data_IF_597720811959
#
_entry.id   IF_597720811959
#
_cell.length_a   1.000
_cell.length_b   1.000
_cell.length_c   1.000
_cell.angle_alpha   90.00
_cell.angle_beta   90.00
_cell.angle_gamma   90.00
#
_symmetry.space_group_name_H-M   'P 1'
#
loop_
_entity.id
_entity.type
_entity.pdbx_description
1 polymer ?
#
# COMPACT_ATOMS: atom_id res chain seq x y z
N UNK A 1 52.95 48.20 -37.08
CA UNK A 1 51.52 48.00 -36.48
C UNK A 1 50.91 47.30 -35.81
N UNK A 2 50.53 47.89 -34.86
CA UNK A 2 49.82 46.88 -33.72
C UNK A 2 48.30 47.21 -33.83
N UNK A 3 47.85 46.22 -34.03
CA UNK A 3 46.31 45.92 -34.29
C UNK A 3 46.04 45.33 -32.64
N UNK A 4 45.43 46.51 -31.72
CA UNK A 4 44.69 46.06 -30.42
C UNK A 4 43.55 45.45 -30.51
N UNK A 5 42.86 43.68 -30.32
CA UNK A 5 41.54 43.60 -30.66
C UNK A 5 41.47 43.65 -28.48
N UNK A 6 40.12 44.16 -28.44
CA UNK A 6 39.87 44.97 -26.92
C UNK A 6 38.77 43.62 -26.46
N UNK A 7 39.28 43.15 -25.55
CA UNK A 7 37.90 42.48 -24.98
C UNK A 7 37.03 43.15 -24.33
N UNK A 8 35.68 42.23 -24.58
CA UNK A 8 34.41 43.10 -23.63
C UNK A 8 34.41 42.05 -22.66
N UNK A 9 34.45 42.88 -21.57
CA UNK A 9 33.83 42.48 -20.44
C UNK A 9 32.14 42.15 -19.84
N UNK A 10 31.51 41.52 -19.74
CA UNK A 10 29.84 42.04 -19.55
C UNK A 10 29.81 42.86 -17.96
N UNK A 11 29.12 43.70 -18.29
CA UNK A 11 28.73 44.71 -17.56
C UNK A 11 27.40 43.75 -16.24
N UNK A 12 27.78 43.55 -15.46
CA UNK A 12 26.62 43.59 -13.76
C UNK A 12 25.47 44.23 -13.89
N UNK A 13 24.16 43.98 -13.75
CA UNK A 13 23.45 45.09 -13.75
C UNK A 13 23.22 44.61 -12.09
N UNK A 14 22.84 46.03 -11.07
CA UNK A 14 22.32 45.37 -9.64
C UNK A 14 20.66 44.98 -9.91
N UNK A 15 20.41 43.65 -9.74
CA UNK A 15 18.66 43.47 -9.56
C UNK A 15 18.55 43.84 -7.82
N UNK A 16 17.99 45.18 -7.48
CA UNK A 16 17.11 45.07 -6.47
C UNK A 16 16.19 43.74 -6.21
N UNK A 17 16.17 43.41 -5.11
CA UNK A 17 14.97 42.64 -4.64
C UNK A 17 14.43 43.50 -3.51
N UNK A 18 12.90 43.77 -3.97
CA UNK A 18 12.24 44.23 -2.83
C UNK A 18 11.02 43.09 -2.67
N UNK A 19 11.29 42.85 -0.86
CA UNK A 19 10.59 42.09 -0.33
C UNK A 19 9.41 42.80 0.10
N UNK A 20 8.59 41.54 -0.20
CA UNK A 20 7.02 41.97 0.53
C UNK A 20 7.17 42.10 2.31
N UNK A 21 6.68 42.71 2.67
CA UNK A 21 6.59 42.95 4.15
C UNK A 21 5.15 42.62 4.67
N UNK A 22 5.48 41.86 5.87
CA UNK A 22 4.13 41.45 6.20
C UNK A 22 3.11 42.53 7.04
N UNK A 23 1.97 41.97 6.59
CA UNK A 23 0.73 42.95 7.09
C UNK A 23 -0.57 41.69 7.34
N UNK A 24 -0.43 42.03 9.01
CA UNK A 24 -1.54 41.56 9.99
C UNK A 24 -2.55 42.83 9.58
N UNK A 25 -3.44 42.55 9.53
CA UNK A 25 -4.59 43.96 10.07
C UNK A 25 -6.41 43.40 10.02
N UNK A 26 -6.61 42.59 11.35
CA UNK A 26 -7.82 42.77 11.26
C UNK A 26 -8.91 43.34 10.55
N UNK A 27 -10.24 43.27 9.89
CA UNK A 27 -11.31 44.53 9.97
C UNK A 27 -12.74 43.40 10.00
N UNK A 28 -12.85 43.73 10.68
CA UNK A 28 -14.42 43.67 10.97
C UNK A 28 -15.36 44.82 10.97
N UNK A 29 -16.45 44.68 10.55
CA UNK A 29 -17.92 45.42 10.62
C UNK A 29 -18.59 44.99 9.41
N UNK A 30 -19.49 43.90 10.05
CA UNK A 30 -20.32 44.38 10.79
C UNK A 30 -21.44 45.09 9.56
N UNK A 31 -22.62 44.42 9.18
CA UNK A 31 -24.37 44.94 8.74
C UNK A 31 -24.99 44.44 9.36
N UNK A 32 -25.42 45.53 10.05
CA UNK A 32 -26.83 46.10 10.70
C UNK A 32 -28.06 44.96 11.27
N UNK A 33 -28.25 44.81 12.73
CA UNK A 33 -29.60 44.71 13.51
C UNK A 33 -30.23 45.24 13.14
N UNK A 34 -31.86 44.82 13.15
CA UNK A 34 -32.89 44.76 14.33
C UNK A 34 -33.75 43.92 14.60
N UNK A 35 -34.11 43.54 15.91
CA UNK A 35 -34.93 43.96 16.76
C UNK A 35 -35.36 43.22 18.03
N UNK A 36 -35.52 44.70 18.76
CA UNK A 36 -36.41 44.10 20.42
C UNK A 36 -35.63 43.58 21.44
N UNK A 37 -35.14 44.23 22.54
CA UNK A 37 -34.82 44.49 23.67
C UNK A 37 -35.45 43.77 24.43
N UNK A 38 -35.11 43.68 25.97
CA UNK A 38 -35.02 43.05 27.30
C UNK A 38 -36.24 43.12 28.24
N UNK A 39 -35.97 42.97 29.30
CA UNK A 39 -36.28 42.83 30.84
C UNK A 39 -34.93 41.70 31.55
N UNK A 40 -34.30 42.12 32.55
CA UNK A 40 -33.95 42.26 33.79
C UNK A 40 -35.07 41.26 34.96
N UNK A 41 -34.38 41.01 36.07
CA UNK A 41 -33.27 41.14 36.66
C UNK A 41 -32.97 40.10 37.43
N UNK A 42 -32.04 40.24 38.21
CA UNK A 42 -31.48 39.22 39.75
C UNK A 42 -31.88 38.06 39.89
N UNK A 43 -30.87 36.72 40.77
CA UNK A 43 -30.18 37.36 41.52
C UNK A 43 -29.87 36.52 42.63
N UNK A 44 -28.66 36.39 42.82
CA UNK A 44 -28.04 35.89 43.87
C UNK A 44 -27.66 34.09 44.69
N UNK A 45 -26.24 33.69 44.82
CA UNK A 45 -25.57 32.91 45.78
C UNK A 45 -25.69 31.80 45.79
N UNK A 46 -24.92 30.84 45.56
CA UNK A 46 -23.54 30.31 46.59
C UNK A 46 -24.33 29.71 47.62
N UNK A 47 -24.05 28.03 48.17
CA UNK A 47 -22.99 28.06 48.77
C UNK A 47 -23.41 26.17 49.19
N UNK A 48 -22.41 25.64 49.33
CA UNK A 48 -21.97 24.57 50.29
C UNK A 48 -22.53 23.10 50.48
N UNK A 49 -21.53 22.15 49.80
CA UNK A 49 -21.08 21.10 51.14
C UNK A 49 -22.25 19.76 51.00
N UNK A 50 -21.93 18.54 50.49
CA UNK A 50 -21.07 17.44 51.12
C UNK A 50 -22.30 16.60 52.69
N UNK A 51 -22.25 15.25 52.55
CA UNK A 51 -22.02 14.57 53.50
C UNK A 51 -22.13 13.24 53.52
N UNK A 52 -22.03 12.01 53.69
CA UNK A 52 -21.91 10.90 53.73
C UNK A 52 -23.23 10.11 54.24
N UNK A 53 -23.37 8.84 53.17
CA UNK A 53 -23.50 7.43 53.94
C UNK A 53 -24.85 7.18 54.94
N UNK A 54 -25.37 5.73 54.70
CA UNK A 54 -24.75 4.54 55.11
C UNK A 54 -25.92 3.00 54.68
N UNK A 55 -25.42 2.39 53.97
CA UNK A 55 -25.76 1.30 54.31
C UNK A 55 -27.32 0.70 54.59
N UNK A 56 -28.43 -0.01 54.13
CA UNK A 56 -28.05 -0.97 54.81
C UNK A 56 -28.67 -2.37 53.77
N UNK A 57 -28.48 -3.93 54.20
CA UNK A 57 -28.55 -4.94 53.43
C UNK A 57 -29.68 -6.11 53.70
N UNK A 58 -30.09 -6.82 52.82
CA UNK A 58 -31.06 -8.01 53.49
C UNK A 58 -31.68 -8.54 52.21
N UNK A 59 -31.10 -9.93 51.56
CA UNK A 59 -31.67 -11.28 51.71
C UNK A 59 -32.89 -11.24 51.11
N UNK A 60 -33.20 -12.85 50.63
CA UNK A 60 -32.47 -13.88 50.14
C UNK A 60 -33.46 -14.58 49.50
N UNK A 61 -33.09 -15.21 48.36
CA UNK A 61 -33.75 -16.43 48.07
C UNK A 61 -34.84 -17.11 47.67
N UNK A 62 -35.23 -17.50 46.52
CA UNK A 62 -35.41 -19.24 45.87
C UNK A 62 -36.36 -18.90 44.19
N UNK A 63 -35.43 -20.13 43.69
CA UNK A 63 -36.22 -20.76 42.43
C UNK A 63 -36.45 -22.15 42.94
N UNK A 64 -36.48 -22.91 41.43
CA UNK A 64 -37.31 -23.28 40.32
C UNK A 64 -38.79 -23.71 40.17
N UNK A 65 -39.48 -23.49 38.66
CA UNK A 65 -40.13 -24.60 38.68
C UNK A 65 -40.86 -24.59 37.33
N UNK A 66 -40.34 -25.67 36.27
CA UNK A 66 -40.88 -26.49 35.20
C UNK A 66 -40.86 -26.12 33.89
N UNK A 67 -40.14 -27.50 33.20
CA UNK A 67 -40.92 -27.24 32.01
C UNK A 67 -42.01 -27.92 31.29
N UNK A 68 -42.40 -27.74 30.02
CA UNK A 68 -42.39 -28.59 29.10
C UNK A 68 -42.58 -28.32 28.08
N UNK A 69 -42.38 -29.07 26.80
CA UNK A 69 -42.83 -29.57 25.46
C UNK A 69 -44.00 -28.56 24.96
N UNK A 70 -43.09 -28.40 23.14
CA UNK A 70 -43.79 -29.23 21.77
C UNK A 70 -45.38 -28.54 21.22
N UNK A 71 -45.54 -27.87 20.04
CA UNK A 71 -45.97 -27.95 19.11
C UNK A 71 -46.46 -27.50 17.75
N UNK A 72 -45.99 -28.38 16.46
CA UNK A 72 -46.10 -27.69 15.35
C UNK A 72 -47.70 -27.20 15.41
N UNK A 73 -47.94 -26.18 14.03
CA UNK A 73 -49.13 -25.98 13.29
C UNK A 73 -47.90 -25.33 11.92
N UNK A 74 -48.46 -26.03 10.75
CA UNK A 74 -49.01 -25.63 9.60
C UNK A 74 -49.89 -25.80 8.77
N UNK A 75 -50.15 -25.16 8.18
CA UNK A 75 -51.21 -24.98 6.42
C UNK A 75 -52.57 -24.24 6.89
N UNK A 76 -53.30 -24.02 5.53
CA UNK A 76 -53.01 -24.01 4.56
C UNK A 76 -53.06 -23.30 3.00
N UNK A 77 -53.28 -23.88 2.02
CA UNK A 77 -53.78 -23.46 0.82
C UNK A 77 -54.25 -22.42 0.22
N UNK A 78 -54.05 -22.44 -1.17
CA UNK A 78 -54.65 -23.00 -2.39
C UNK A 78 -54.12 -22.95 -4.06
N UNK A 79 -54.32 -23.76 -4.96
CA UNK A 79 -53.68 -23.70 -6.08
C UNK A 79 -55.75 -23.58 -6.88
N UNK A 80 -55.33 -22.62 -8.13
CA UNK A 80 -56.20 -22.98 -9.18
C UNK A 80 -55.51 -22.23 -10.34
N UNK A 81 -56.16 -22.43 -11.71
CA UNK A 81 -55.07 -22.10 -13.03
C UNK A 81 -55.66 -21.20 -13.78
N UNK A 82 -55.11 -20.45 -14.50
CA UNK A 82 -55.69 -20.69 -16.29
C UNK A 82 -55.92 -18.92 -17.14
N UNK A 83 -55.10 -18.81 -17.55
CA UNK A 83 -55.67 -18.44 -19.05
C UNK A 83 -54.85 -18.26 -20.11
N UNK A 84 -54.06 -19.08 -21.08
CA UNK A 84 -54.43 -18.44 -22.50
C UNK A 84 -53.11 -17.68 -23.04
N UNK A 85 -52.34 -18.32 -24.31
CA UNK A 85 -52.31 -18.72 -25.42
C UNK A 85 -51.02 -18.82 -26.23
N UNK A 86 -50.27 -19.40 -27.05
CA UNK A 86 -51.25 -19.97 -28.60
C UNK A 86 -49.67 -21.21 -28.78
N UNK A 87 -50.12 -22.00 -29.53
CA UNK A 87 -49.29 -22.88 -30.31
C UNK A 87 -49.31 -22.21 -31.91
N UNK A 88 -49.08 -22.70 -32.98
CA UNK A 88 -47.84 -23.98 -33.04
C UNK A 88 -47.16 -24.50 -34.14
N UNK A 89 -46.66 -25.13 -34.28
CA UNK A 89 -46.04 -25.59 -35.54
C UNK A 89 -44.63 -26.35 -35.43
N UNK A 90 -44.14 -27.88 -35.72
CA UNK A 90 -44.66 -29.08 -36.04
C UNK A 90 -44.00 -30.01 -35.72
N UNK A 91 -44.72 -31.68 -35.77
CA UNK A 91 -44.11 -32.58 -35.59
C UNK A 91 -43.22 -32.69 -36.85
N UNK A 92 -42.47 -34.51 -36.99
CA UNK A 92 -42.69 -35.55 -36.39
C UNK A 92 -41.29 -36.60 -36.25
N UNK A 93 -41.45 -37.53 -35.25
CA UNK A 93 -40.66 -38.87 -35.24
C UNK A 93 -41.06 -39.37 -36.69
N UNK A 94 -39.88 -40.52 -36.18
CA UNK A 94 -39.70 -41.40 -37.44
C UNK A 94 -38.71 -42.89 -36.49
N UNK A 95 -39.11 -43.74 -35.89
CA UNK A 95 -38.90 -44.87 -35.65
C UNK A 95 -38.22 -45.75 -36.62
N UNK A 96 -37.81 -47.24 -37.31
CA UNK A 96 -37.30 -47.84 -36.38
C UNK A 96 -35.86 -48.71 -37.04
N UNK A 97 -34.61 -49.34 -36.27
CA UNK A 97 -34.78 -50.53 -35.56
C UNK A 97 -34.19 -51.55 -36.40
N UNK A 98 -33.32 -52.77 -35.51
CA UNK A 98 -32.67 -54.06 -35.80
C UNK A 98 -31.35 -54.13 -36.53
N UNK A 99 -30.60 -54.84 -36.19
CA UNK A 99 -30.50 -56.20 -34.78
C UNK A 99 -29.05 -56.51 -34.77
N UNK A 100 -28.59 -57.02 -34.05
CA UNK A 100 -27.79 -58.15 -33.54
C UNK A 100 -26.74 -58.49 -33.85
N UNK A 101 -25.23 -58.73 -33.37
CA UNK A 101 -24.15 -59.46 -33.21
C UNK A 101 -23.27 -59.34 -32.84
N UNK A 102 -22.64 -60.21 -31.46
CA UNK A 102 -21.25 -59.94 -30.73
C UNK A 102 -20.03 -61.13 -31.62
N UNK A 103 -18.93 -60.46 -31.91
CA UNK A 103 -17.84 -61.33 -31.60
C UNK A 103 -16.89 -60.18 -31.84
N UNK A 104 -15.56 -60.85 -30.55
CA UNK A 104 -14.54 -60.04 -30.02
C UNK A 104 -13.08 -60.25 -31.21
N UNK A 105 -12.74 -59.61 -31.29
CA UNK A 105 -10.68 -60.10 -31.08
C UNK A 105 -9.93 -58.54 -31.66
N UNK A 106 -9.17 -58.35 -30.44
CA UNK A 106 -7.60 -58.27 -30.76
C UNK A 106 -6.79 -56.92 -31.55
N UNK A 107 -6.38 -56.14 -30.95
CA UNK A 107 -4.97 -55.11 -30.80
C UNK A 107 -4.47 -54.31 -32.46
N UNK A 108 -3.88 -53.10 -32.55
CA UNK A 108 -3.09 -52.46 -32.65
C UNK A 108 -3.01 -52.16 -33.93
N UNK A 109 -2.50 -50.68 -34.32
CA UNK A 109 -2.19 -49.74 -35.26
C UNK A 109 -2.04 -48.76 -35.27
N UNK A 110 -0.79 -48.23 -34.69
CA UNK A 110 -1.10 -46.56 -34.21
C UNK A 110 -1.00 -45.59 -35.93
N UNK A 111 -1.85 -44.64 -35.80
CA UNK A 111 -1.99 -43.57 -36.96
C UNK A 111 -2.10 -42.56 -36.00
N UNK A 112 -1.08 -41.29 -36.88
CA UNK A 112 -0.43 -40.31 -36.67
C UNK A 112 -1.65 -39.44 -36.75
N UNK A 113 -2.43 -38.22 -35.39
CA UNK A 113 -2.88 -37.35 -36.29
C UNK A 113 -2.32 -35.97 -36.44
N UNK A 114 -2.71 -35.13 -37.41
CA UNK A 114 -1.20 -34.06 -37.87
C UNK A 114 -2.30 -32.87 -37.03
N UNK A 115 -0.87 -32.23 -36.33
CA UNK A 115 -0.45 -31.41 -35.56
C UNK A 115 -1.92 -30.21 -35.85
N UNK A 116 -2.16 -29.71 -34.48
CA UNK A 116 -2.63 -28.43 -34.07
C UNK A 116 -1.32 -27.80 -33.80
N UNK A 117 -0.87 -26.86 -35.14
CA UNK A 117 -0.47 -25.34 -34.06
C UNK A 117 -0.83 -24.68 -33.35
N UNK A 118 -0.82 -24.83 -32.20
CA UNK A 118 -0.92 -24.08 -31.06
C UNK A 118 -0.33 -22.52 -31.44
N UNK A 119 -0.73 -21.42 -31.96
CA UNK A 119 -0.03 -20.36 -31.78
C UNK A 119 0.23 -20.00 -30.35
N UNK A 120 1.73 -20.34 -30.47
CA UNK A 120 2.80 -19.89 -29.51
C UNK A 120 2.51 -17.94 -29.69
N UNK A 121 0.96 -17.66 -28.90
CA UNK A 121 1.13 -16.05 -28.71
C UNK A 121 3.04 -15.37 -28.06
N UNK A 122 3.78 -15.11 -29.10
CA UNK A 122 5.01 -14.34 -28.95
C UNK A 122 5.12 -13.82 -27.18
N UNK A 123 5.61 -14.33 -26.70
CA UNK A 123 5.99 -13.70 -25.15
C UNK A 123 6.41 -12.42 -25.31
N UNK A 124 5.20 -11.45 -25.17
CA UNK A 124 5.42 -9.87 -24.62
C UNK A 124 6.99 -9.54 -24.23
N UNK A 125 7.97 -9.09 -24.72
CA UNK A 125 9.40 -8.50 -24.04
C UNK A 125 9.09 -7.66 -22.96
N UNK A 126 9.89 -7.66 -21.97
CA UNK A 126 10.05 -6.61 -20.57
C UNK A 126 11.84 -6.98 -20.48
N UNK A 127 11.34 -5.73 -19.81
CA UNK A 127 12.73 -5.30 -18.97
C UNK A 127 12.74 -5.15 -17.87
N UNK A 128 13.53 -4.82 -16.89
CA UNK A 128 13.73 -4.26 -15.72
C UNK A 128 14.25 -3.57 -15.15
N UNK A 129 14.46 -2.78 -14.44
CA UNK A 129 15.99 -1.73 -13.75
C UNK A 129 15.78 -1.78 -12.38
N UNK A 130 16.96 -1.48 -11.65
CA UNK A 130 17.17 -1.58 -10.09
C UNK A 130 17.25 -3.48 -9.78
N UNK A 131 16.70 -4.59 -10.43
CA UNK A 131 16.83 -6.16 -10.13
C UNK A 131 18.15 -6.11 -9.68
N UNK A 132 19.44 -5.92 -9.92
CA UNK A 132 21.16 -6.77 -9.75
C UNK A 132 21.68 -5.46 -8.90
N UNK A 133 21.24 -4.14 -8.66
CA UNK A 133 21.55 -3.52 -8.15
C UNK A 133 22.50 -3.59 -6.07
N UNK A 134 23.59 -3.66 -6.32
CA UNK A 134 24.26 -4.23 -5.51
C UNK A 134 24.17 -3.47 -3.89
N UNK A 135 23.80 -3.84 -3.11
CA UNK A 135 24.04 -3.41 -1.27
C UNK A 135 24.44 -3.95 -0.65
N UNK A 136 25.06 -2.87 -0.33
CA UNK A 136 25.74 -2.75 1.06
C UNK A 136 25.15 -3.22 2.23
N UNK A 137 24.76 -3.65 3.22
CA UNK A 137 23.71 -3.55 4.32
C UNK A 137 24.65 -3.37 5.57
N UNK A 138 24.16 -2.39 6.49
CA UNK A 138 24.52 -2.73 7.96
C UNK A 138 24.01 -2.41 8.71
N UNK A 139 23.53 -2.42 9.86
CA UNK A 139 22.50 -2.24 10.98
C UNK A 139 22.69 -1.96 12.42
N UNK A 140 21.76 -1.07 12.65
CA UNK A 140 22.13 -0.22 14.04
C UNK A 140 20.55 -0.57 14.46
N UNK A 141 20.42 -0.08 15.85
CA UNK A 141 19.54 -0.34 16.78
C UNK A 141 18.41 1.13 16.46
N UNK A 142 17.44 0.51 16.10
CA UNK A 142 16.16 1.80 16.53
C UNK A 142 16.21 2.21 17.70
N UNK A 143 16.78 3.75 17.93
CA UNK A 143 16.31 4.45 19.15
C UNK A 143 15.22 5.68 19.30
N UNK A 144 14.33 5.88 18.08
CA UNK A 144 13.31 6.81 18.50
C UNK A 144 12.37 6.27 18.95
N UNK A 145 11.03 7.22 18.87
CA UNK A 145 9.89 7.10 19.85
C UNK A 145 8.66 5.88 19.94
N UNK A 146 8.95 5.03 18.50
CA UNK A 146 8.28 4.03 18.50
C UNK A 146 9.26 2.42 19.05
N UNK A 147 9.93 2.09 19.44
CA UNK A 147 11.02 1.30 20.03
C UNK A 147 10.36 0.26 20.31
N UNK A 148 8.73 0.64 21.02
CA UNK A 148 7.96 -0.48 21.61
C UNK A 148 7.49 -1.06 20.92
N UNK A 149 7.33 -0.95 19.44
CA UNK A 149 6.32 -1.75 18.31
C UNK A 149 6.63 -2.83 17.44
N UNK A 150 8.43 -2.84 17.56
CA UNK A 150 8.99 -3.60 17.97
C UNK A 150 9.18 -5.12 18.22
N UNK A 151 9.41 -6.21 17.32
CA UNK A 151 9.09 -7.33 17.60
C UNK A 151 10.13 -8.48 18.57
N UNK A 152 9.98 -8.72 19.97
CA UNK A 152 10.58 -9.60 20.36
C UNK A 152 10.15 -10.88 20.44
N UNK A 153 11.13 -12.64 20.75
CA UNK A 153 10.48 -13.57 20.38
C UNK A 153 9.29 -14.13 21.65
N UNK A 154 8.59 -14.93 21.25
CA UNK A 154 6.98 -15.23 21.26
C UNK A 154 5.98 -13.79 21.59
N UNK A 155 5.81 -13.38 20.69
CA UNK A 155 5.20 -11.86 20.19
C UNK A 155 4.33 -12.36 19.40
N UNK A 156 3.25 -12.08 19.05
CA UNK A 156 2.02 -12.31 18.54
C UNK A 156 1.81 -11.79 17.34
N UNK A 157 1.61 -12.40 15.86
CA UNK A 157 1.96 -11.70 14.74
C UNK A 157 0.35 -12.22 14.24
N UNK A 158 -0.52 -11.12 13.96
CA UNK A 158 -1.47 -11.51 13.24
C UNK A 158 -1.33 -11.41 11.52
N UNK A 159 -1.73 -12.81 10.45
CA UNK A 159 -1.33 -12.80 9.70
C UNK A 159 -2.97 -12.70 8.76
N UNK A 160 -2.94 -11.59 8.18
CA UNK A 160 -4.15 -10.80 7.59
C UNK A 160 -3.93 -10.94 6.24
N UNK A 161 -4.90 -11.06 5.15
CA UNK A 161 -5.12 -10.86 3.44
C UNK A 161 -5.68 -9.71 3.01
N UNK A 162 -5.65 -8.64 3.88
CA UNK A 162 -6.89 -7.46 3.00
C UNK A 162 -6.61 -6.86 1.69
N UNK A 163 -5.98 -7.44 0.79
CA UNK A 163 -6.09 -7.04 -0.70
C UNK A 163 -6.46 -8.45 -1.12
N UNK A 164 -5.60 -8.72 -2.45
CA UNK A 164 -6.06 -10.10 -2.88
C UNK A 164 -5.88 -11.31 -2.44
N UNK A 165 -6.88 -11.94 -2.43
CA UNK A 165 -6.82 -13.62 -2.27
C UNK A 165 -5.67 -14.33 -2.51
N UNK A 166 -4.66 -14.88 -1.16
CA UNK A 166 -3.53 -15.35 -1.12
C UNK A 166 -4.45 -16.97 -1.33
N UNK A 167 -2.86 -17.55 -2.33
CA UNK A 167 -3.15 -19.14 -1.97
C UNK A 167 -2.96 -19.77 -0.87
N UNK A 168 -3.68 -21.12 -0.32
CA UNK A 168 -3.26 -21.33 0.91
C UNK A 168 -1.47 -21.66 1.28
N UNK A 169 -0.74 -22.42 0.27
CA UNK A 169 0.66 -22.14 -0.21
C UNK A 169 1.26 -20.71 0.72
N UNK A 170 0.91 -19.75 -0.03
CA UNK A 170 1.48 -18.77 0.64
C UNK A 170 1.50 -17.98 1.93
N UNK A 171 0.07 -17.97 2.43
CA UNK A 171 -0.36 -18.36 3.92
C UNK A 171 0.55 -19.25 5.04
N UNK A 172 0.65 -20.57 4.50
CA UNK A 172 1.76 -21.85 5.16
C UNK A 172 3.01 -21.23 5.26
N UNK A 173 3.56 -20.81 3.73
CA UNK A 173 4.49 -19.96 3.84
C UNK A 173 4.95 -18.88 5.09
N UNK A 174 3.75 -18.00 5.54
CA UNK A 174 4.06 -16.95 6.14
C UNK A 174 3.93 -17.43 7.61
N UNK A 175 3.30 -18.60 7.99
CA UNK A 175 2.78 -19.11 9.19
C UNK A 175 3.87 -19.50 9.54
N UNK A 176 4.59 -20.71 8.93
CA UNK A 176 6.11 -21.22 9.46
C UNK A 176 7.49 -20.24 9.19
N UNK A 177 6.99 -19.52 8.45
CA UNK A 177 8.58 -18.80 8.43
C UNK A 177 8.42 -17.76 9.28
N UNK A 178 7.41 -17.20 10.22
CA UNK A 178 7.08 -16.28 11.18
C UNK A 178 7.66 -17.42 12.62
N UNK A 179 6.85 -18.43 12.79
CA UNK A 179 7.78 -19.14 13.69
C UNK A 179 8.85 -19.50 13.56
N UNK A 180 9.26 -19.91 12.45
CA UNK A 180 10.98 -19.79 12.51
C UNK A 180 12.22 -18.43 12.95
N UNK A 181 11.38 -17.18 12.20
CA UNK A 181 11.40 -16.13 13.15
C UNK A 181 11.16 -16.13 15.05
N UNK A 182 10.80 -17.03 15.54
CA UNK A 182 10.38 -17.40 16.83
C UNK A 182 9.17 -16.49 17.16
N UNK A 183 8.14 -15.98 16.32
CA UNK A 183 6.70 -15.26 16.60
C UNK A 183 5.98 -16.49 16.88
N UNK A 184 4.77 -16.10 17.07
CA UNK A 184 3.79 -16.84 17.44
C UNK A 184 2.58 -16.59 16.52
N UNK A 185 2.39 -16.78 15.11
CA UNK A 185 1.47 -15.97 13.69
C UNK A 185 -0.25 -16.90 14.54
N UNK A 186 -0.53 -15.29 14.03
CA UNK A 186 -2.19 -15.75 14.19
C UNK A 186 -2.76 -15.99 13.10
N UNK A 187 -3.82 -16.46 12.48
CA UNK A 187 -4.27 -16.31 11.30
C UNK A 187 -5.72 -15.44 11.24
N UNK A 188 -6.15 -14.69 10.66
CA UNK A 188 -7.70 -13.93 10.49
C UNK A 188 -8.62 -14.50 10.38
N UNK A 189 -9.81 -14.57 10.58
CA UNK A 189 -10.87 -15.47 10.55
C UNK A 189 -11.17 -15.65 8.52
N UNK A 190 -10.84 -15.05 8.19
CA UNK A 190 -11.32 -14.78 6.59
C UNK A 190 -9.96 -14.93 5.99
N UNK A 191 -8.76 -15.46 6.18
CA UNK A 191 -7.45 -15.82 5.28
C UNK A 191 -7.89 -16.46 4.33
N UNK A 192 -7.40 -16.74 3.17
CA UNK A 192 -7.72 -17.53 2.26
C UNK A 192 -9.23 -18.08 2.31
N UNK A 193 -10.41 -17.38 2.79
CA UNK A 193 -11.75 -17.28 2.12
C UNK A 193 -12.42 -17.33 0.89
N UNK A 194 -12.44 -17.67 0.20
CA UNK A 194 -12.87 -17.41 -1.66
C UNK A 194 -13.93 -16.72 -1.74
N UNK A 195 -14.98 -16.78 -0.88
CA UNK A 195 -16.26 -16.12 -0.77
C UNK A 195 -16.18 -14.80 0.05
N UNK A 196 -14.57 -14.44 0.63
CA UNK A 196 -14.60 -13.26 1.64
C UNK A 196 -15.06 -11.97 0.57
N UNK A 197 -15.90 -10.80 1.26
CA UNK A 197 -16.28 -9.51 1.00
C UNK A 197 -14.91 -8.53 1.57
N UNK A 198 -15.41 -7.45 1.04
CA UNK A 198 -14.55 -6.16 1.59
C UNK A 198 -14.89 -6.22 3.43
N UNK A 199 -16.02 -6.20 3.61
CA UNK A 199 -16.04 -6.17 5.30
C UNK A 199 -16.10 -7.19 5.90
N UNK A 200 -15.65 -8.58 5.20
CA UNK A 200 -14.40 -9.78 6.09
C UNK A 200 -13.18 -9.50 6.32
N UNK A 201 -12.65 -8.68 4.60
CA UNK A 201 -11.17 -8.43 5.20
C UNK A 201 -11.27 -7.13 6.29
N UNK A 202 -11.92 -6.41 6.33
CA UNK A 202 -12.10 -5.04 7.47
C UNK A 202 -12.22 -5.73 8.59
N UNK A 203 -12.84 -6.78 8.88
CA UNK A 203 -13.25 -7.57 10.38
C UNK A 203 -11.93 -7.95 10.61
N UNK A 204 -11.20 -8.54 9.94
CA UNK A 204 -9.78 -9.36 10.02
C UNK A 204 -8.78 -8.53 10.36
N UNK A 205 -8.87 -7.47 9.62
CA UNK A 205 -7.84 -5.70 9.88
C UNK A 205 -8.17 -5.24 11.62
N UNK A 206 -9.60 -5.11 11.38
CA UNK A 206 -10.07 -4.25 12.68
C UNK A 206 -9.37 -5.50 14.03
N UNK A 207 -9.88 -6.61 13.93
CA UNK A 207 -9.33 -7.59 14.75
C UNK A 207 -8.33 -7.63 15.33
N UNK A 208 -6.97 -7.69 13.88
CA UNK A 208 -5.64 -7.67 14.30
C UNK A 208 -5.17 -6.28 15.11
N UNK A 209 -6.11 -4.79 14.77
CA UNK A 209 -5.41 -3.71 15.57
C UNK A 209 -6.36 -3.85 17.01
N UNK A 210 -7.17 -4.64 16.93
CA UNK A 210 -7.97 -4.53 18.68
C UNK A 210 -7.58 -5.27 19.41
N UNK A 211 -7.28 -6.15 18.87
CA UNK A 211 -6.73 -7.30 19.87
C UNK A 211 -5.41 -7.27 20.57
N UNK A 212 -5.70 -7.19 22.07
CA UNK A 212 -4.09 -6.99 23.05
C UNK A 212 -2.83 -7.55 22.36
N UNK A 213 -3.21 -9.05 22.64
CA UNK A 213 -2.57 -10.03 22.24
C UNK A 213 -1.34 -9.39 21.18
N UNK A 214 -1.71 -8.59 19.84
CA UNK A 214 -1.55 -8.96 19.09
C UNK A 214 -0.39 -8.03 18.59
N UNK A 215 0.73 -8.05 18.31
CA UNK A 215 1.97 -6.99 17.98
C UNK A 215 2.35 -6.26 17.33
N UNK A 216 2.03 -6.96 15.81
CA UNK A 216 1.84 -6.91 14.74
C UNK A 216 0.99 -7.12 13.42
N UNK A 217 0.72 -6.47 12.28
CA UNK A 217 0.09 -7.03 11.57
C UNK A 217 0.54 -7.49 10.28
N UNK A 218 1.12 -8.70 10.14
CA UNK A 218 2.00 -9.21 8.79
C UNK A 218 0.67 -9.55 7.22
N UNK A 219 0.78 -8.58 6.30
CA UNK A 219 0.08 -8.97 5.28
C UNK A 219 0.72 -10.40 4.15
N UNK A 220 -0.19 -11.36 4.15
CA UNK A 220 0.20 -11.80 3.26
C UNK A 220 0.67 -12.24 1.61
N UNK A 221 -0.13 -10.94 0.88
CA UNK A 221 -0.18 -10.97 0.07
C UNK A 221 -1.15 -9.29 -0.66
N UNK A 222 -0.35 -8.39 -1.49
CA UNK A 222 -1.20 -7.05 -2.16
C UNK A 222 -2.04 -7.54 -3.34
N UNK A 223 -1.99 -6.68 -4.24
CA UNK A 223 -2.86 -6.87 -5.07
C UNK A 223 -3.41 -5.86 -5.44
N UNK A 224 -5.05 -6.03 -4.67
CA UNK A 224 -6.19 -4.74 -5.08
C UNK A 224 -6.97 -4.61 -3.82
N UNK A 225 -7.84 -3.49 -3.76
CA UNK A 225 -8.61 -3.28 -2.93
C UNK A 225 -8.33 -2.87 -2.05
N UNK A 226 -7.15 -3.09 -1.27
CA UNK A 226 -6.82 -2.34 -0.10
C UNK A 226 -7.20 -1.19 0.15
N UNK A 227 -7.28 -0.04 -0.93
CA UNK A 227 -8.13 1.31 -1.26
C UNK A 227 -9.33 0.98 -0.44
N UNK A 228 -10.23 0.15 -0.75
CA UNK A 228 -11.35 0.41 -0.78
C UNK A 228 -11.77 -0.57 1.10
N UNK A 229 -11.18 -1.05 1.26
CA UNK A 229 -10.58 -1.16 3.25
C UNK A 229 -10.46 -0.30 3.69
N UNK A 230 -9.33 0.40 3.13
CA UNK A 230 -9.39 1.64 4.16
C UNK A 230 -10.09 3.14 4.00
N UNK A 231 -10.99 3.34 2.83
CA UNK A 231 -11.85 4.34 2.87
C UNK A 231 -12.94 3.99 4.25
N UNK A 232 -13.41 2.96 4.65
CA UNK A 232 -14.66 2.92 5.45
C UNK A 232 -13.79 2.80 6.71
N UNK A 233 -11.99 2.96 7.61
CA UNK A 233 -11.80 3.07 7.87
C UNK A 233 -11.02 4.58 9.15
N UNK A 234 -11.02 4.53 10.48
CA UNK A 234 -10.47 5.75 11.17
C UNK A 234 -9.36 5.92 11.00
N UNK A 235 -8.47 6.53 11.03
CA UNK A 235 -6.79 6.47 11.34
C UNK A 235 -6.57 6.54 12.96
N UNK A 236 -7.67 7.15 13.58
CA UNK A 236 -7.19 7.05 14.79
C UNK A 236 -7.46 5.42 15.17
N UNK A 237 -8.14 4.75 14.47
CA UNK A 237 -8.01 3.27 14.98
C UNK A 237 -6.31 2.60 14.79
N UNK A 238 -5.79 2.80 14.08
CA UNK A 238 -4.62 2.74 13.57
C UNK A 238 -3.69 3.19 14.59
N UNK A 239 -3.45 4.90 15.30
CA UNK A 239 -2.62 5.62 16.09
C UNK A 239 -3.05 4.78 17.24
N UNK A 240 -4.41 4.40 17.58
CA UNK A 240 -5.20 3.97 19.43
C UNK A 240 -3.70 2.25 18.99
N UNK A 241 -4.09 1.86 17.97
CA UNK A 241 -3.71 0.54 18.37
C UNK A 241 -2.23 0.33 18.37
N UNK A 242 -1.34 1.14 17.87
CA UNK A 242 0.44 1.53 17.89
C UNK A 242 1.12 -0.15 16.88
N UNK A 243 0.28 -0.28 16.13
CA UNK A 243 1.10 -1.34 15.76
C UNK A 243 1.67 -1.31 14.08
N UNK A 244 2.84 -1.83 13.80
CA UNK A 244 3.52 -2.04 12.56
C UNK A 244 2.90 -2.69 11.76
N UNK A 245 1.75 -2.37 10.27
CA UNK A 245 1.91 -3.15 9.18
C UNK A 245 2.77 -3.53 8.47
N UNK A 246 2.64 -5.01 8.29
CA UNK A 246 4.27 -4.84 7.56
C UNK A 246 3.37 -5.87 5.88
N UNK A 247 3.76 -5.14 4.69
CA UNK A 247 3.75 -5.72 3.24
C UNK A 247 4.12 -4.76 2.38
N UNK A 248 4.21 -5.14 1.14
CA UNK A 248 4.48 -3.99 -0.08
C UNK A 248 3.80 -4.35 -1.38
N UNK A 249 3.70 -3.49 -2.11
CA UNK A 249 2.73 -4.12 -3.46
C UNK A 249 1.29 -2.45 -3.25
N UNK A 250 0.08 -3.43 -3.24
CA UNK A 250 -0.78 -2.43 -2.73
C UNK A 250 -1.08 -2.05 -1.56
N UNK A 251 -0.31 -2.98 -0.49
CA UNK A 251 -0.17 -2.45 0.46
C UNK A 251 0.71 -1.08 0.99
N UNK A 252 1.17 -0.63 -0.03
CA UNK A 252 1.11 0.90 0.06
C UNK A 252 0.20 1.78 0.25
N UNK A 253 -0.84 1.49 0.67
CA UNK A 253 -2.63 2.15 0.65
C UNK A 253 -2.33 2.12 2.12
N UNK A 254 -1.90 1.12 3.14
CA UNK A 254 -1.39 1.39 4.33
C UNK A 254 -0.50 1.45 4.90
N UNK A 255 0.61 1.67 4.14
CA UNK A 255 1.43 3.01 4.57
C UNK A 255 1.29 4.38 4.58
N UNK A 256 0.57 4.38 3.83
CA UNK A 256 0.04 5.89 3.61
C UNK A 256 -0.71 6.43 5.16
N UNK A 257 -1.61 5.56 4.77
CA UNK A 257 -2.76 5.35 6.08
C UNK A 257 -2.20 5.66 7.31
N UNK A 258 -1.18 4.23 7.76
CA UNK A 258 -0.05 4.72 8.85
C UNK A 258 0.33 5.49 8.80
N UNK A 259 1.01 6.25 8.14
CA UNK A 259 1.91 7.39 7.88
C UNK A 259 0.74 8.37 8.89
N UNK A 260 -0.36 9.03 7.92
CA UNK A 260 -1.38 9.65 8.13
C UNK A 260 -1.71 9.67 9.86
N UNK A 261 -1.94 8.57 10.14
CA UNK A 261 -2.25 8.18 11.54
C UNK A 261 -0.87 8.19 12.52
N UNK A 262 0.53 8.79 12.28
CA UNK A 262 1.34 9.04 13.03
C UNK A 262 2.73 7.76 13.60
N UNK A 263 1.83 6.65 12.84
CA UNK A 263 2.69 5.09 13.14
C UNK A 263 3.36 4.67 12.39
N UNK A 264 4.48 4.34 12.38
CA UNK A 264 5.30 3.54 11.21
C UNK A 264 4.82 2.16 10.48
N UNK A 265 5.20 1.78 9.83
CA UNK A 265 4.68 0.92 8.87
C UNK A 265 6.17 0.19 7.81
N UNK A 266 6.17 -1.21 7.83
CA UNK A 266 7.15 -2.21 7.18
C UNK A 266 6.95 -2.09 5.91
N UNK A 267 7.29 -1.67 4.75
CA UNK A 267 7.86 -1.88 3.49
C UNK A 267 8.71 -3.21 3.16
N UNK A 268 8.08 -4.36 2.76
CA UNK A 268 8.96 -5.51 2.99
C UNK A 268 8.17 -6.50 2.76
N UNK A 269 8.83 -7.68 2.01
CA UNK A 269 8.01 -9.01 1.70
C UNK A 269 7.37 -9.45 2.23
N UNK A 270 6.32 -10.14 1.29
CA UNK A 270 4.71 -10.98 1.97
C UNK A 270 5.26 -12.33 2.10
N UNK A 271 4.46 -12.76 1.11
CA UNK A 271 4.71 -14.66 1.00
C UNK A 271 6.00 -14.46 0.54
N UNK A 272 6.70 -14.15 -0.06
CA UNK A 272 7.81 -14.06 -0.97
C UNK A 272 9.24 -14.24 0.60
N UNK A 273 9.00 -13.72 1.46
CA UNK A 273 10.11 -13.69 2.05
C UNK A 273 10.52 -14.90 2.73
N UNK A 274 9.48 -16.14 2.70
CA UNK A 274 9.63 -17.66 2.94
C UNK A 274 9.69 -18.71 1.88
N UNK A 275 9.65 -18.15 0.32
CA UNK A 275 9.78 -18.83 -0.63
C UNK A 275 11.11 -18.54 -1.24
N UNK A 276 11.12 -17.21 -1.84
CA UNK A 276 11.97 -17.18 -2.77
C UNK A 276 12.55 -15.77 -2.39
N UNK A 277 12.90 -14.88 -1.16
CA UNK A 277 13.63 -14.00 -0.94
C UNK A 277 15.15 -14.20 -0.98
N UNK A 278 16.08 -13.70 -1.33
CA UNK A 278 17.29 -13.69 -1.20
C UNK A 278 17.24 -13.86 0.63
N UNK A 279 18.53 -14.60 0.74
CA UNK A 279 18.57 -14.16 2.12
C UNK A 279 19.41 -12.77 2.57
N UNK A 280 19.69 -12.22 2.15
CA UNK A 280 20.13 -10.78 2.69
C UNK A 280 19.11 -9.58 3.06
N UNK A 281 18.28 -9.98 1.95
CA UNK A 281 17.00 -8.89 1.99
C UNK A 281 16.18 -9.69 3.22
N UNK A 282 15.92 -11.19 3.24
CA UNK A 282 14.99 -11.54 4.15
C UNK A 282 15.82 -11.72 5.75
N UNK A 283 17.11 -11.67 5.52
CA UNK A 283 18.38 -11.02 7.01
C UNK A 283 17.51 -9.80 7.38
N UNK A 284 17.49 -8.78 6.02
CA UNK A 284 17.71 -7.17 6.99
C UNK A 284 16.27 -6.92 7.21
N UNK A 285 14.97 -7.80 6.84
CA UNK A 285 13.63 -7.90 7.05
C UNK A 285 13.29 -8.36 8.29
N UNK A 286 13.48 -9.81 8.71
CA UNK A 286 13.97 -10.28 10.13
C UNK A 286 14.76 -9.22 11.27
N UNK A 287 15.28 -8.95 10.83
CA UNK A 287 16.36 -7.36 11.46
C UNK A 287 15.69 -6.05 12.46
N UNK A 288 14.87 -5.44 10.99
CA UNK A 288 14.32 -4.35 10.81
C UNK A 288 12.94 -4.88 11.95
N UNK A 289 12.47 -5.94 11.89
CA UNK A 289 11.29 -6.60 12.59
C UNK A 289 11.28 -6.32 14.23
N UNK A 290 12.79 -6.79 14.10
CA UNK A 290 13.36 -6.40 15.87
C UNK A 290 13.20 -5.08 16.59
N UNK A 291 13.75 -4.40 15.53
CA UNK A 291 14.49 -2.87 15.70
C UNK A 291 16.11 -2.43 15.27
N UNK A 292 16.40 -3.57 14.84
CA UNK A 292 17.65 -3.32 14.41
C UNK A 292 17.32 -2.73 12.48
N UNK A 293 17.46 -1.71 12.70
CA UNK A 293 17.40 -1.28 11.15
C UNK A 293 18.71 -0.93 10.22
N UNK A 294 18.40 -1.63 8.92
CA UNK A 294 19.65 -0.86 7.89
C UNK A 294 19.89 0.29 7.75
N UNK A 295 21.11 -0.11 7.30
CA UNK A 295 21.31 1.80 6.96
C UNK A 295 22.00 1.10 5.35
N UNK A 296 21.70 1.34 3.79
CA UNK A 296 21.98 0.58 2.91
C UNK A 296 22.85 1.26 2.05
N UNK A 297 24.30 0.74 1.54
CA UNK A 297 24.88 1.77 0.63
C UNK A 297 24.76 0.81 -0.88
N UNK A 298 24.48 1.76 -1.65
CA UNK A 298 24.26 1.27 -3.43
C UNK A 298 25.28 2.32 -4.12
N UNK A 299 25.70 1.74 -5.31
CA UNK A 299 26.24 2.43 -6.46
C UNK A 299 25.29 3.74 -6.88
N UNK A 300 26.33 4.86 -7.05
CA UNK A 300 25.34 5.97 -8.22
C UNK A 300 24.89 5.73 -9.10
N UNK A 301 23.91 5.65 -10.42
CA UNK A 301 24.54 6.45 -11.56
C UNK A 301 24.23 7.60 -11.95
N UNK A 302 24.70 7.79 -13.60
CA UNK A 302 24.74 9.13 -13.69
C UNK A 302 23.51 9.75 -14.02
N UNK A 303 22.48 9.09 -14.04
CA UNK A 303 21.01 9.56 -14.04
C UNK A 303 20.54 10.18 -12.17
N UNK A 304 21.50 9.84 -11.33
CA UNK A 304 21.23 10.31 -9.83
C UNK A 304 21.57 11.68 -9.66
N UNK A 305 21.19 12.17 -8.37
CA UNK A 305 21.64 13.65 -8.38
C UNK A 305 21.94 13.83 -6.97
N UNK A 306 23.28 14.45 -6.61
CA UNK A 306 23.70 14.82 -5.80
C UNK A 306 23.11 15.28 -4.33
N UNK A 307 23.63 15.26 -3.31
CA UNK A 307 22.72 15.95 -2.03
C UNK A 307 22.65 15.49 -1.09
N UNK A 308 22.61 15.87 0.23
CA UNK A 308 21.79 14.95 1.35
C UNK A 308 20.24 15.92 1.97
N UNK A 309 19.58 15.08 2.51
CA UNK A 309 18.51 15.39 3.14
C UNK A 309 17.99 14.47 4.09
N UNK A 310 16.84 14.70 4.86
CA UNK A 310 16.35 14.26 5.64
C UNK A 310 15.06 14.58 5.45
N UNK A 311 14.21 13.16 6.06
CA UNK A 311 12.89 13.76 5.88
C UNK A 311 11.77 12.26 6.51
N UNK A 312 10.61 12.40 6.81
CA UNK A 312 9.89 10.96 6.86
C UNK A 312 9.72 10.19 5.22
N UNK A 313 10.11 9.13 5.16
CA UNK A 313 10.02 7.98 4.13
C UNK A 313 8.71 7.92 3.93
N UNK A 314 8.22 8.29 2.68
CA UNK A 314 6.69 7.95 2.29
C UNK A 314 6.62 7.53 0.91
N UNK A 315 5.63 7.06 0.59
CA UNK A 315 5.71 6.21 -1.06
C UNK A 315 5.26 4.73 -1.41
N UNK A 316 6.10 4.14 -1.97
CA UNK A 316 5.48 2.71 -1.76
C UNK A 316 5.80 2.23 -3.40
N UNK A 317 4.84 1.77 -3.73
CA UNK A 317 4.38 1.17 -5.09
C UNK A 317 3.51 2.62 -5.91
N UNK A 318 4.04 2.73 -7.33
CA UNK A 318 3.44 4.34 -7.60
C UNK A 318 2.34 3.71 -8.40
N UNK A 319 1.68 2.54 -8.77
CA UNK A 319 0.80 3.02 -9.06
C UNK A 319 -0.53 3.15 -8.03
N UNK A 320 -0.42 1.98 -6.92
CA UNK A 320 -1.17 2.26 -5.89
C UNK A 320 -1.09 3.50 -5.14
N UNK A 321 0.35 4.53 -5.15
CA UNK A 321 0.25 5.51 -3.97
C UNK A 321 -0.44 6.42 -4.67
N UNK A 322 -0.69 5.99 -6.20
CA UNK A 322 -1.38 7.74 -7.17
C UNK A 322 -2.74 7.34 -6.67
N UNK A 323 -3.48 6.56 -6.04
CA UNK A 323 -4.41 5.85 -6.41
C UNK A 323 -5.12 6.93 -4.67
N UNK A 324 -4.10 7.10 -3.86
CA UNK A 324 -3.97 7.19 -2.14
C UNK A 324 -4.37 8.78 -2.14
N UNK A 325 -3.78 9.97 -3.42
CA UNK A 325 -3.55 10.84 -3.66
C UNK A 325 -5.28 11.85 -3.74
N UNK A 326 -4.90 12.78 -3.34
CA UNK A 326 -5.97 13.35 -2.02
C UNK A 326 -7.33 12.81 -1.64
N UNK A 327 -7.36 11.57 -1.24
CA UNK A 327 -8.09 10.82 0.31
C UNK A 327 -7.17 11.44 1.55
N UNK A 328 -8.00 11.63 2.62
CA UNK A 328 -7.67 11.29 3.49
C UNK A 328 -6.92 10.65 4.50
N UNK A 329 -6.05 9.44 4.23
CA UNK A 329 -5.02 9.24 4.40
C UNK A 329 -3.73 9.45 3.12
N UNK A 330 -4.06 10.40 2.31
CA UNK A 330 -3.04 10.91 1.78
C UNK A 330 -1.67 11.13 2.09
N UNK A 331 -0.31 10.33 2.46
CA UNK A 331 0.41 10.60 3.30
C UNK A 331 1.42 12.11 2.62
N UNK A 332 1.19 12.71 1.66
CA UNK A 332 2.20 13.52 0.89
C UNK A 332 1.24 15.35 1.43
N UNK A 333 0.02 15.11 1.80
CA UNK A 333 -0.43 15.84 3.09
C UNK A 333 0.07 16.51 3.97
N UNK A 334 1.09 15.67 4.53
CA UNK A 334 2.20 15.82 5.89
C UNK A 334 2.56 17.02 5.90
N UNK A 335 3.11 17.46 7.14
CA UNK A 335 3.67 19.32 7.05
C UNK A 335 4.97 18.57 7.64
N UNK A 336 5.43 17.22 7.72
CA UNK A 336 7.28 16.86 7.43
C UNK A 336 7.63 17.01 6.31
N UNK A 337 8.81 17.44 6.19
CA UNK A 337 9.74 17.03 4.95
C UNK A 337 9.46 15.58 4.55
N UNK A 338 9.62 15.27 3.31
CA UNK A 338 9.44 13.96 3.31
C UNK A 338 10.60 13.48 1.84
N UNK A 339 10.79 12.18 2.38
CA UNK A 339 11.74 11.61 0.85
C UNK A 339 10.77 10.76 0.68
N UNK A 340 10.52 10.95 -1.15
CA UNK A 340 9.84 9.68 -1.64
C UNK A 340 9.93 8.59 -2.56
N UNK A 341 9.66 7.22 -1.93
CA UNK A 341 10.07 6.42 -2.42
C UNK A 341 9.02 5.79 -3.36
N UNK A 342 9.64 5.33 -4.83
CA UNK A 342 8.56 4.53 -5.68
C UNK A 342 9.22 3.67 -6.84
N UNK A 343 8.27 2.63 -6.46
CA UNK A 343 9.09 1.45 -7.30
C UNK A 343 7.69 0.99 -7.90
N UNK A 344 7.77 -0.13 -8.92
CA UNK A 344 6.49 -0.72 -9.45
C UNK A 344 6.44 -1.62 -10.32
N UNK A 345 5.81 -2.78 -11.20
CA UNK A 345 5.78 -3.90 -11.52
C UNK A 345 4.55 -3.53 -12.74
N UNK A 346 5.20 -4.55 -13.79
CA UNK A 346 4.13 -4.94 -15.35
C UNK A 346 3.65 -3.72 -15.62
N UNK A 347 3.87 -2.48 -15.56
CA UNK A 347 3.05 -1.17 -15.99
C UNK A 347 3.87 -0.67 -17.43
N UNK A 348 3.13 -0.42 -18.31
CA UNK A 348 4.08 0.37 -19.50
C UNK A 348 4.21 1.74 -19.28
N UNK A 349 5.04 2.24 -20.03
CA UNK A 349 5.99 3.60 -20.05
C UNK A 349 4.57 4.81 -19.97
N UNK A 350 3.69 4.46 -20.80
CA UNK A 350 2.36 5.63 -20.88
C UNK A 350 1.85 5.49 -19.15
N UNK A 351 1.78 4.85 -18.60
CA UNK A 351 0.93 4.32 -17.25
C UNK A 351 1.86 5.37 -16.25
N UNK A 352 2.82 4.39 -16.52
CA UNK A 352 4.12 5.55 -15.67
C UNK A 352 4.21 6.60 -15.64
N UNK A 353 4.05 7.34 -17.13
CA UNK A 353 4.44 8.56 -17.13
C UNK A 353 2.95 9.60 -16.55
N UNK A 354 1.52 9.42 -16.65
CA UNK A 354 0.59 9.01 -16.31
C UNK A 354 0.40 9.48 -14.77
N UNK A 355 0.91 8.61 -14.10
CA UNK A 355 1.18 8.45 -12.48
C UNK A 355 2.40 9.65 -11.79
N UNK A 356 3.47 9.75 -12.66
CA UNK A 356 4.13 10.79 -12.01
C UNK A 356 3.57 12.46 -12.89
N UNK A 357 2.83 12.24 -13.80
CA UNK A 357 1.70 13.31 -14.38
C UNK A 357 1.15 13.45 -13.13
N UNK A 358 0.90 13.35 -12.29
CA UNK A 358 -0.84 13.10 -11.51
C UNK A 358 0.14 13.98 -10.32
N UNK A 359 1.11 13.25 -10.04
CA UNK A 359 2.17 13.61 -8.71
C UNK A 359 2.83 14.84 -8.79
N UNK A 360 2.76 14.95 -9.71
CA UNK A 360 3.69 16.35 -10.90
C UNK A 360 2.18 17.34 -10.37
N UNK A 361 1.17 17.67 -11.04
CA UNK A 361 0.07 18.11 -11.41
C UNK A 361 -0.47 18.22 -9.58
N UNK A 362 -0.03 17.13 -8.45
CA UNK A 362 -0.76 17.84 -7.35
C UNK A 362 1.02 18.25 -6.46
N UNK A 363 2.00 18.66 -7.35
CA UNK A 363 3.09 19.20 -6.47
C UNK A 363 3.69 18.43 -5.47
N UNK A 364 3.75 16.98 -5.76
CA UNK A 364 4.26 16.19 -4.84
C UNK A 364 5.61 15.39 -5.44
N UNK A 365 5.91 15.57 -6.37
CA UNK A 365 7.56 15.78 -7.01
C UNK A 365 8.20 16.77 -6.58
N UNK A 366 7.13 18.26 -6.46
CA UNK A 366 8.26 19.96 -6.53
C UNK A 366 7.97 19.86 -4.26
N UNK A 367 7.73 19.07 -3.84
CA UNK A 367 7.20 19.24 -2.19
C UNK A 367 8.27 18.08 -1.63
N UNK A 368 8.79 17.44 -2.09
CA UNK A 368 10.08 16.31 -1.55
C UNK A 368 11.46 16.79 -1.50
N UNK A 369 11.62 16.16 -0.55
CA UNK A 369 12.99 16.87 0.04
C UNK A 369 14.00 15.83 -0.40
N UNK A 370 13.48 14.40 -0.70
CA UNK A 370 14.59 13.81 -2.12
C UNK A 370 13.24 12.47 -2.64
N UNK A 371 13.88 12.30 -3.11
CA UNK A 371 13.31 10.70 -3.73
C UNK A 371 14.28 9.45 -4.74
N UNK A 372 13.81 8.67 -4.03
CA UNK A 372 14.31 7.32 -4.08
C UNK A 372 13.18 6.26 -5.31
N UNK A 373 14.08 6.21 -6.48
CA UNK A 373 13.62 5.03 -7.38
C UNK A 373 13.94 3.69 -7.04
N UNK A 374 12.74 3.04 -6.66
CA UNK A 374 13.52 1.58 -6.58
C UNK A 374 13.13 1.01 -7.49
N UNK A 375 13.00 -0.37 -8.00
CA UNK A 375 13.05 -1.39 -8.68
C UNK A 375 11.48 -1.02 -10.00
N UNK A 376 11.91 -1.19 -10.80
CA UNK A 376 11.20 -1.12 -12.16
C UNK A 376 10.92 -2.70 -13.09
N UNK A 377 9.86 -3.50 -12.55
CA UNK A 377 10.05 -4.57 -12.99
C UNK A 377 9.20 -5.06 -13.92
N UNK A 378 9.25 -5.73 -14.87
CA UNK A 378 8.30 -6.46 -15.67
C UNK A 378 8.22 -5.78 -16.52
N UNK A 379 8.07 -4.61 -16.85
CA UNK A 379 8.19 -3.36 -17.76
C UNK A 379 8.07 -4.14 -19.15
N UNK A 380 6.98 -3.67 -19.80
CA UNK A 380 7.14 -4.00 -21.70
C UNK A 380 7.76 -3.35 -22.33
N UNK A 381 8.36 -3.99 -23.39
CA UNK A 381 9.60 -2.93 -23.99
C UNK A 381 8.77 -2.57 -24.67
N UNK A 382 7.44 -3.06 -25.39
CA UNK A 382 7.08 -1.96 -26.18
C UNK A 382 6.08 -0.66 -26.09
N UNK A 383 6.81 -0.21 -26.22
CA UNK A 383 6.78 1.28 -26.17
C UNK A 383 5.66 2.14 -27.21
N UNK A 384 5.12 1.08 -27.55
CA UNK A 384 3.93 1.91 -28.71
C UNK A 384 4.27 3.23 -29.06
N UNK A 385 3.54 3.95 -29.31
CA UNK A 385 3.75 5.28 -29.69
C UNK A 385 4.42 6.11 -28.67
N UNK A 386 4.90 5.36 -27.49
CA UNK A 386 5.69 5.96 -26.63
C UNK A 386 7.09 6.23 -27.12
N UNK A 387 7.80 6.20 -27.75
CA UNK A 387 8.67 5.56 -28.71
C UNK A 387 9.83 7.01 -27.97
N UNK A 388 10.15 8.15 -27.65
CA UNK A 388 10.54 8.98 -27.02
C UNK A 388 10.70 10.13 -28.16
N UNK A 389 10.24 9.93 -29.55
CA UNK A 389 10.78 10.51 -30.59
C UNK A 389 10.35 11.84 -29.97
N UNK A 390 8.97 11.66 -30.17
CA UNK A 390 7.81 13.01 -29.92
C UNK A 390 8.10 13.46 -28.85
N UNK A 391 9.13 13.14 -27.43
CA UNK A 391 9.38 14.00 -26.27
C UNK A 391 11.07 14.15 -26.31
N UNK A 392 11.82 14.32 -26.80
CA UNK A 392 13.53 14.71 -27.20
C UNK A 392 14.04 13.36 -27.14
N UNK A 393 13.93 12.54 -27.92
CA UNK A 393 14.83 11.09 -28.62
C UNK A 393 13.90 9.91 -27.85
N UNK A 394 13.89 8.72 -28.48
CA UNK A 394 14.12 7.80 -27.98
C UNK A 394 14.48 7.00 -26.33
N UNK A 395 13.90 6.64 -25.32
CA UNK A 395 14.52 6.28 -24.10
C UNK A 395 15.43 5.10 -23.70
N UNK A 396 16.28 5.35 -23.02
CA UNK A 396 16.93 4.42 -23.03
C UNK A 396 16.21 3.01 -21.98
N UNK A 397 15.27 3.62 -20.80
CA UNK A 397 15.05 3.13 -20.01
C UNK A 397 13.69 3.71 -19.43
N UNK A 398 13.09 3.51 -18.00
CA UNK A 398 12.34 4.14 -17.13
C UNK A 398 13.12 5.07 -16.61
N UNK A 399 13.97 4.54 -15.53
CA UNK A 399 14.79 6.01 -15.29
C UNK A 399 15.44 6.91 -15.85
N UNK A 400 16.15 6.89 -17.41
CA UNK A 400 15.75 7.75 -18.28
C UNK A 400 14.74 8.88 -18.66
N UNK A 401 13.61 8.11 -18.81
CA UNK A 401 12.15 8.92 -18.73
C UNK A 401 12.16 9.65 -18.04
N UNK A 402 12.08 9.18 -16.57
CA UNK A 402 12.06 10.07 -15.45
C UNK A 402 12.75 11.37 -15.04
N UNK A 403 13.82 11.10 -15.30
CA UNK A 403 15.16 11.92 -15.42
C UNK A 403 15.04 13.20 -16.37
N UNK A 404 14.47 12.64 -17.74
CA UNK A 404 14.44 13.79 -18.61
C UNK A 404 13.12 14.68 -18.47
N UNK A 405 11.84 14.22 -18.08
CA UNK A 405 10.50 14.44 -18.29
C UNK A 405 10.13 14.66 -16.60
N UNK A 406 10.59 14.88 -15.64
CA UNK A 406 9.72 14.70 -14.55
C UNK A 406 10.78 15.10 -13.21
N UNK A 407 12.42 15.35 -13.59
CA UNK A 407 13.01 15.96 -12.22
C UNK A 407 13.53 17.69 -13.14
N UNK A 408 13.20 17.53 -14.01
CA UNK A 408 14.00 18.91 -14.38
C UNK A 408 13.40 19.97 -13.76
N UNK A 409 14.33 21.15 -12.72
CA UNK A 409 14.20 22.16 -12.29
C UNK A 409 13.85 21.95 -10.97
N UNK A 410 13.89 20.60 -10.39
CA UNK A 410 13.81 20.09 -8.86
C UNK A 410 15.87 19.84 -8.38
N UNK A 411 15.69 20.63 -7.17
CA UNK A 411 17.12 21.44 -6.67
C UNK A 411 17.06 19.85 -5.21
N UNK A 412 17.15 18.97 -5.64
CA UNK A 412 17.06 17.74 -4.31
C UNK A 412 18.10 16.49 -4.63
N UNK A 413 17.97 15.60 -3.91
CA UNK A 413 19.02 14.61 -3.84
C UNK A 413 18.03 13.31 -4.85
N UNK A 414 18.21 12.76 -5.59
CA UNK A 414 17.81 11.55 -6.39
C UNK A 414 18.58 10.85 -6.49
N UNK A 415 17.89 9.21 -6.18
CA UNK A 415 18.51 7.99 -6.27
C UNK A 415 17.86 7.02 -6.87
N UNK A 416 18.29 6.68 -8.13
CA UNK A 416 18.27 5.26 -8.72
C UNK A 416 18.38 3.67 -8.54
N UNK A 417 17.21 3.32 -8.58
CA UNK A 417 17.91 1.57 -8.69
C UNK A 417 18.11 1.17 -7.30
N UNK A 418 17.31 1.83 -6.52
CA UNK A 418 17.37 1.22 -4.82
C UNK A 418 16.74 0.08 -5.24
N UNK A 419 16.90 -1.35 -4.43
CA UNK A 419 16.93 -2.69 -4.08
C UNK A 419 16.04 -2.83 -3.46
N UNK A 420 14.77 -2.05 -3.81
CA UNK A 420 13.25 -2.38 -3.29
C UNK A 420 12.31 -2.15 -4.63
N UNK A 421 11.40 -3.56 -4.30
CA UNK A 421 10.36 -3.60 -5.16
C UNK A 421 9.99 -4.74 -5.42
N UNK A 422 9.65 -4.83 -6.80
CA UNK A 422 8.87 -6.40 -7.25
C UNK A 422 10.09 -7.33 -8.28
N UNK A 423 11.06 -6.97 -8.46
CA UNK A 423 12.06 -7.91 -8.77
C UNK A 423 12.58 -8.34 -7.82
N UNK A 424 13.78 -9.75 -8.07
CA UNK A 424 14.63 -10.60 -7.42
C UNK A 424 14.62 -10.16 -5.85
N UNK A 425 15.09 -8.78 -5.72
CA UNK A 425 15.26 -8.04 -4.35
C UNK A 425 14.06 -7.15 -4.01
N UNK A 426 13.96 -7.12 -2.54
CA UNK A 426 13.44 -6.86 -2.01
C UNK A 426 13.46 -5.71 -0.26
N UNK A 427 14.33 -4.91 -0.23
CA UNK A 427 15.04 -4.51 0.93
C UNK A 427 14.18 -3.73 1.84
N UNK A 428 13.94 -4.57 3.12
CA UNK A 428 12.42 -3.94 3.51
C UNK A 428 12.63 -2.22 4.08
N UNK A 429 12.05 -1.29 3.90
CA UNK A 429 11.91 0.25 4.57
C UNK A 429 11.09 0.11 5.57
N UNK A 430 11.49 0.89 6.31
CA UNK A 430 10.66 1.91 7.49
C UNK A 430 9.98 3.05 6.97
N UNK A 431 8.67 2.88 6.78
CA UNK A 431 7.61 3.95 6.30
C UNK A 431 7.51 4.61 7.46
N UNK A 432 7.06 6.29 7.09
CA UNK A 432 6.77 6.97 7.84
C UNK A 432 7.70 7.78 8.97
N UNK A 433 8.60 7.28 9.23
CA UNK A 433 9.52 7.84 9.93
C UNK A 433 10.91 8.59 9.28
N UNK A 434 11.34 8.89 10.22
CA UNK A 434 12.67 10.18 9.31
C UNK A 434 13.75 8.94 9.25
N UNK A 435 14.18 9.61 7.32
CA UNK A 435 15.12 8.94 7.09
C UNK A 435 16.14 9.91 6.71
N UNK A 436 17.38 9.54 6.06
CA UNK A 436 18.56 10.54 5.95
C UNK A 436 18.72 9.84 4.19
N UNK A 437 18.71 10.86 2.74
CA UNK A 437 19.42 10.23 1.69
C UNK A 437 20.45 11.23 1.96
N UNK A 438 21.25 10.46 1.21
CA UNK A 438 22.51 10.79 0.83
C UNK A 438 23.10 10.48 -0.42
N UNK A 439 23.53 11.53 -1.30
CA UNK A 439 23.34 10.97 -2.84
C UNK A 439 24.75 11.83 -3.45
N UNK A 440 26.10 10.79 -3.48
CA UNK A 440 27.34 11.17 -4.38
C UNK A 440 27.51 11.01 -5.74
N UNK A 441 28.58 11.01 -5.92
CA UNK A 441 29.27 10.49 -7.39
C UNK A 441 29.15 9.36 -7.10
N UNK A 442 29.65 8.78 -6.60
CA UNK A 442 30.01 7.01 -6.46
C UNK A 442 28.88 6.60 -6.19
N UNK A 443 27.80 6.63 -4.67
CA UNK A 443 27.24 6.33 -4.21
C UNK A 443 26.00 6.56 -3.61
N UNK A 444 25.18 6.04 -3.56
CA UNK A 444 24.20 6.79 -2.40
C UNK A 444 23.42 5.55 -1.21
N UNK A 445 23.42 6.61 0.00
CA UNK A 445 22.99 5.83 1.08
C UNK A 445 21.04 6.33 1.60
N UNK A 446 21.08 5.74 2.03
CA UNK A 446 19.63 5.53 2.42
C UNK A 446 19.72 4.60 4.13
N UNK A 447 19.22 5.53 5.38
CA UNK A 447 19.19 5.59 6.66
C UNK A 447 18.34 5.68 7.92
N UNK A 448 18.08 5.59 8.62
CA UNK A 448 17.17 6.01 9.84
C UNK A 448 18.40 5.99 11.11
N UNK A 449 19.81 6.24 11.11
CA UNK A 449 20.51 6.43 12.20
C UNK A 449 19.81 8.35 12.52
N UNK A 450 20.18 8.32 14.34
CA UNK A 450 20.02 9.66 14.27
C UNK A 450 21.29 10.55 14.30
#
# INVERSE_FOLDING_TARGET
>A
MKKEIREMQPQEKPVTRKAPAAICLALLCAVLCASCAPKQESGSNAQNAAVSENTDAGQEAAVPGNADESQKAAAPGNADESQKAAAPGNEAAGQEAVTSEKAAAVQAGATQDPASEEAEADAEETMSEGTDTPCEVRSTQYTGSFSSMFLSEGDTVAVISPSSLPSRKQVDAVVNGLKEWGYVPVEGKHVCEETRTLEDCKEDLLWALEDPSVKAVFCVRGGYASSEVMDDMALDSISSAGKLIIGYSDITVYHSAWTMAGIPSVHASMSAAFMDLPAPCRDAEQKMLRGELPAYTCPSTPLCRTGETEGILIGGNLSTFTSVIGTEYDSTKTDQPYILFLEDESENLQHIHRYLTILKHHGVLDRAAGIVFGEWADIPTDLADYDGNSRGGTFTSVSDMISRQFLDGLDIPVAFGFPAGHADTNYPLLMGEKAHLKVSEDSFTLDWEE
#
